data_IF_709245688226
#
_entry.id   IF_709245688226
#
_cell.length_a   1.000
_cell.length_b   1.000
_cell.length_c   1.000
_cell.angle_alpha   90.00
_cell.angle_beta   90.00
_cell.angle_gamma   90.00
#
_symmetry.space_group_name_H-M   'P 1'
#
loop_
_entity.id
_entity.type
_entity.pdbx_description
1 polymer ?
#
# COMPACT_ATOMS: atom_id res chain seq x y z
N UNK A 1 17.13 -26.05 -15.35
CA UNK A 1 16.19 -25.84 -13.95
C UNK A 1 15.13 -25.13 -14.73
N UNK A 2 14.20 -26.43 -14.29
CA UNK A 2 12.77 -26.82 -15.12
C UNK A 2 12.02 -25.92 -14.33
N UNK A 3 11.14 -24.31 -14.57
CA UNK A 3 9.90 -24.08 -14.13
C UNK A 3 8.83 -24.68 -14.74
N UNK A 4 8.38 -25.74 -13.73
CA UNK A 4 6.68 -26.11 -13.93
C UNK A 4 5.73 -25.40 -13.94
N UNK A 5 5.02 -24.80 -14.91
CA UNK A 5 3.79 -24.56 -15.12
C UNK A 5 2.67 -24.41 -13.85
N UNK A 6 2.57 -23.36 -13.27
CA UNK A 6 1.75 -23.18 -11.89
C UNK A 6 0.92 -23.79 -12.18
N UNK A 7 0.05 -24.58 -11.38
CA UNK A 7 -1.40 -25.18 -11.64
C UNK A 7 -2.20 -24.08 -12.05
N UNK A 8 -3.39 -24.18 -12.65
CA UNK A 8 -4.37 -22.94 -13.58
C UNK A 8 -5.44 -22.93 -11.90
N UNK A 9 -5.37 -22.90 -10.98
CA UNK A 9 -5.99 -22.92 -9.70
C UNK A 9 -5.29 -21.87 -8.79
N UNK A 10 -3.80 -21.89 -8.82
CA UNK A 10 -2.87 -20.95 -8.14
C UNK A 10 -2.65 -19.77 -8.84
N UNK A 11 -2.81 -19.57 -10.12
CA UNK A 11 -2.77 -18.51 -10.90
C UNK A 11 -4.14 -17.11 -10.47
N UNK A 12 -5.14 -18.38 -10.37
CA UNK A 12 -6.75 -17.54 -9.69
C UNK A 12 -6.55 -16.80 -8.64
N UNK A 13 -6.17 -18.01 -7.49
CA UNK A 13 -5.95 -17.23 -6.35
C UNK A 13 -4.99 -16.21 -5.78
N UNK A 14 -3.81 -15.95 -6.96
CA UNK A 14 -2.85 -14.86 -6.82
C UNK A 14 -3.62 -14.30 -7.33
N UNK A 15 -4.41 -13.94 -8.26
CA UNK A 15 -5.31 -12.91 -8.72
C UNK A 15 -6.29 -12.17 -8.02
N UNK A 16 -6.92 -13.24 -7.39
CA UNK A 16 -8.01 -12.83 -6.22
C UNK A 16 -7.42 -12.51 -4.82
N UNK A 17 -6.10 -12.52 -4.58
CA UNK A 17 -5.28 -11.94 -3.51
C UNK A 17 -5.09 -10.37 -3.89
N UNK A 18 -4.62 -10.57 -5.26
CA UNK A 18 -4.22 -9.07 -5.63
C UNK A 18 -5.23 -8.01 -5.44
N UNK A 19 -6.39 -8.86 -6.20
CA UNK A 19 -7.52 -7.67 -6.11
C UNK A 19 -8.52 -7.53 -4.72
N UNK A 20 -8.33 -8.23 -4.14
CA UNK A 20 -8.92 -7.74 -2.71
C UNK A 20 -8.04 -6.82 -1.90
N UNK A 21 -6.66 -6.89 -2.26
CA UNK A 21 -5.48 -6.35 -1.59
C UNK A 21 -5.24 -4.93 -2.04
N UNK A 22 -5.37 -4.76 -3.41
CA UNK A 22 -5.68 -3.15 -4.33
C UNK A 22 -6.93 -2.69 -3.92
N UNK A 23 -7.99 -3.14 -3.53
CA UNK A 23 -9.37 -2.73 -3.28
C UNK A 23 -9.01 -2.18 -1.44
N UNK A 24 -8.46 -3.35 -0.79
CA UNK A 24 -7.84 -2.23 0.53
C UNK A 24 -6.92 -1.58 0.59
N UNK A 25 -6.01 -1.57 -0.38
CA UNK A 25 -5.17 -0.32 -0.46
C UNK A 25 -5.69 0.96 -0.68
N UNK A 26 -6.76 1.29 -1.59
CA UNK A 26 -7.42 2.11 -1.73
C UNK A 26 -8.46 2.57 -0.28
N UNK A 27 -9.04 1.90 -0.36
CA UNK A 27 -9.85 1.84 1.63
C UNK A 27 -8.47 2.75 2.22
N UNK A 28 -7.36 2.16 2.50
CA UNK A 28 -6.46 2.32 3.58
C UNK A 28 -6.12 3.94 3.48
N UNK A 29 -5.82 4.50 1.80
CA UNK A 29 -5.38 5.68 1.65
C UNK A 29 -7.19 6.87 1.45
N UNK A 30 -7.87 6.23 0.92
CA UNK A 30 -9.54 7.02 1.86
C UNK A 30 -9.63 7.38 2.91
N UNK A 31 -8.83 6.40 4.24
CA UNK A 31 -9.40 6.40 5.66
C UNK A 31 -8.28 7.37 6.13
N UNK A 32 -7.05 7.40 5.69
CA UNK A 32 -5.63 8.40 5.91
C UNK A 32 -5.89 9.61 5.49
N UNK A 33 -6.56 9.92 4.36
CA UNK A 33 -7.11 11.57 3.93
C UNK A 33 -8.45 11.71 4.54
N UNK A 34 -9.47 10.68 5.06
CA UNK A 34 -10.22 11.23 6.14
C UNK A 34 -10.20 11.38 6.98
N UNK A 35 -9.16 10.67 7.34
CA UNK A 35 -8.58 11.12 9.06
C UNK A 35 -8.06 12.51 8.85
N UNK A 36 -6.63 12.85 8.21
CA UNK A 36 -6.29 13.58 7.97
C UNK A 36 -7.58 15.47 7.60
N UNK A 37 -8.52 15.16 6.98
CA UNK A 37 -9.29 16.39 6.80
C UNK A 37 -10.26 16.35 8.61
N UNK A 38 -10.36 15.38 9.24
CA UNK A 38 -11.52 15.44 9.73
C UNK A 38 -10.09 16.04 11.16
N UNK A 39 -8.91 15.70 11.61
CA UNK A 39 -8.10 15.76 12.46
C UNK A 39 -7.77 17.05 12.55
N UNK A 40 -7.37 17.73 11.22
CA UNK A 40 -6.50 18.78 10.85
C UNK A 40 -7.03 20.03 10.47
N UNK A 41 -8.68 19.55 10.21
CA UNK A 41 -9.23 20.69 9.95
C UNK A 41 -10.05 21.01 8.15
N UNK A 42 -8.72 21.39 7.64
CA UNK A 42 -8.88 21.75 6.18
C UNK A 42 -8.72 20.63 5.05
N UNK A 43 -9.98 20.05 4.74
CA UNK A 43 -10.76 18.84 4.50
C UNK A 43 -10.26 18.51 2.66
N UNK A 44 -9.81 19.70 1.95
CA UNK A 44 -9.64 19.23 0.96
C UNK A 44 -8.44 19.80 0.56
N UNK A 45 -7.13 20.45 1.30
CA UNK A 45 -5.80 20.23 1.05
C UNK A 45 -4.97 19.61 1.60
N UNK A 46 -5.92 18.78 3.02
CA UNK A 46 -4.77 17.26 3.60
C UNK A 46 -5.66 15.97 2.95
N UNK A 47 -7.10 16.29 2.49
CA UNK A 47 -7.26 15.32 1.59
C UNK A 47 -6.52 14.91 0.31
N UNK A 48 -6.01 16.03 -0.44
CA UNK A 48 -5.46 16.38 -1.57
C UNK A 48 -3.95 15.96 -1.45
N UNK A 49 -3.30 16.42 -0.42
CA UNK A 49 -2.05 16.13 0.13
C UNK A 49 -1.81 14.52 -0.13
N UNK A 50 -2.67 13.70 0.90
CA UNK A 50 -2.71 12.91 1.58
C UNK A 50 -2.67 12.06 -0.07
N UNK A 51 -3.93 12.28 -1.06
CA UNK A 51 -3.95 11.67 -2.22
C UNK A 51 -3.00 11.77 -2.91
N UNK A 52 -2.31 12.90 -3.63
CA UNK A 52 -1.26 13.39 -3.74
C UNK A 52 0.38 12.54 -3.39
N UNK A 53 0.32 12.48 -2.00
CA UNK A 53 1.71 11.75 -1.47
C UNK A 53 1.47 10.37 -1.70
N UNK A 54 0.25 9.98 -1.80
CA UNK A 54 -0.05 8.49 -2.45
C UNK A 54 0.45 7.75 -3.16
N UNK A 55 -0.05 8.58 -4.52
CA UNK A 55 0.06 8.40 -5.93
C UNK A 55 1.50 8.33 -6.11
N UNK A 56 2.15 9.73 -5.81
CA UNK A 56 3.88 9.97 -6.33
C UNK A 56 4.68 8.95 -5.14
N UNK A 57 4.50 8.08 -4.15
CA UNK A 57 4.42 6.71 -3.49
C UNK A 57 4.61 5.87 -4.00
N UNK A 58 3.40 5.83 -4.90
CA UNK A 58 3.26 4.54 -5.82
C UNK A 58 3.86 4.47 -6.76
N UNK A 59 4.40 5.58 -7.70
CA UNK A 59 5.09 5.94 -7.94
C UNK A 59 6.24 5.18 -7.87
N UNK A 60 6.82 5.53 -6.81
CA UNK A 60 8.43 5.44 -6.37
C UNK A 60 8.15 3.94 -6.29
N UNK A 61 7.04 2.74 -5.74
CA UNK A 61 7.08 1.59 -5.49
C UNK A 61 7.30 1.14 -6.70
N UNK A 62 6.88 1.15 -8.33
CA UNK A 62 7.14 1.26 -9.40
C UNK A 62 7.83 1.34 -9.72
N UNK A 63 8.50 2.22 -9.34
CA UNK A 63 10.18 2.06 -9.28
C UNK A 63 11.24 0.99 -8.95
N UNK A 64 10.56 0.77 -7.66
CA UNK A 64 11.41 0.27 -7.15
C UNK A 64 11.18 -1.47 -7.11
N UNK A 65 9.87 -1.63 -8.16
CA UNK A 65 9.81 -3.18 -8.61
C UNK A 65 10.65 -3.12 -9.83
N UNK A 66 12.10 -2.76 -9.97
CA UNK A 66 12.56 -3.00 -11.22
C UNK A 66 13.88 -3.85 -10.28
N UNK A 67 14.07 -3.26 -9.33
CA UNK A 67 15.73 -4.06 -8.84
C UNK A 67 14.83 -5.53 -8.03
N UNK A 68 13.85 -6.05 -8.09
CA UNK A 68 13.25 -7.21 -7.36
C UNK A 68 13.08 -8.15 -8.80
N UNK A 69 14.26 -9.04 -9.02
CA UNK A 69 14.67 -9.96 -9.49
C UNK A 69 14.47 -11.33 -9.62
N UNK A 70 14.52 -11.73 -8.15
CA UNK A 70 14.16 -13.27 -7.44
C UNK A 70 13.28 -13.30 -6.55
N UNK A 71 12.44 -14.30 -6.73
CA UNK A 71 11.96 -14.58 -5.84
C UNK A 71 10.45 -13.92 -6.24
N UNK A 72 9.96 -13.52 -7.50
CA UNK A 72 8.83 -12.68 -7.09
C UNK A 72 8.00 -12.76 -6.50
N UNK A 73 7.40 -14.16 -6.61
CA UNK A 73 6.17 -14.62 -5.86
C UNK A 73 5.69 -14.27 -4.46
N UNK A 74 7.36 -15.02 -3.97
CA UNK A 74 7.55 -14.91 -2.44
C UNK A 74 7.25 -13.16 -1.75
N UNK A 75 8.24 -12.55 -2.49
CA UNK A 75 8.12 -11.30 -2.62
C UNK A 75 6.92 -10.63 -2.48
N UNK A 76 5.78 -10.85 -3.77
CA UNK A 76 4.98 -10.66 -3.64
C UNK A 76 3.52 -10.89 -2.46
N UNK A 77 4.06 -12.15 -1.78
CA UNK A 77 2.77 -12.28 -0.70
C UNK A 77 4.00 -11.52 0.33
N UNK A 78 4.99 -11.34 0.34
CA UNK A 78 5.15 -10.98 1.39
C UNK A 78 4.82 -9.13 1.61
N UNK A 79 5.26 -8.34 0.50
CA UNK A 79 4.24 -7.64 0.52
C UNK A 79 2.96 -7.39 0.50
N UNK A 80 1.86 -8.37 -0.04
CA UNK A 80 0.68 -8.28 0.23
C UNK A 80 0.71 -8.69 1.84
N UNK A 81 1.56 -9.33 2.98
CA UNK A 81 1.10 -8.77 4.35
C UNK A 81 1.37 -7.80 4.91
N UNK A 82 2.75 -7.05 4.20
CA UNK A 82 2.79 -5.73 4.76
C UNK A 82 2.12 -5.06 4.39
N UNK A 83 1.15 -4.57 3.40
CA UNK A 83 0.33 -4.30 3.15
C UNK A 83 -0.75 -4.04 4.32
N UNK A 84 -0.88 -5.84 4.48
CA UNK A 84 -2.49 -5.67 5.37
C UNK A 84 -2.01 -5.42 6.52
N UNK A 85 -0.80 -5.84 6.63
CA UNK A 85 -0.26 -5.33 8.32
C UNK A 85 -0.02 -3.52 8.83
N UNK A 86 0.48 -2.99 7.74
CA UNK A 86 0.23 -1.79 8.11
C UNK A 86 -1.08 -0.96 7.52
N UNK A 87 -1.51 -0.64 6.70
CA UNK A 87 -2.45 -0.55 6.34
C UNK A 87 -4.27 -0.95 7.33
N UNK A 88 -3.83 -1.98 7.74
CA UNK A 88 -5.05 -2.42 8.78
C UNK A 88 -5.02 -1.62 10.36
N UNK A 89 -3.56 -1.72 10.15
CA UNK A 89 -3.10 -1.16 12.11
C UNK A 89 -2.99 0.26 11.70
N UNK A 90 -3.54 1.33 10.46
CA UNK A 90 -3.23 2.59 10.14
C UNK A 90 -4.24 3.41 10.86
N UNK A 91 -5.93 3.15 10.86
CA UNK A 91 -6.51 4.07 11.53
C UNK A 91 -6.16 4.21 13.52
N UNK A 92 -5.92 2.94 13.91
CA UNK A 92 -5.94 3.29 15.61
C UNK A 92 -4.41 3.60 15.45
N UNK A 93 -3.45 4.35 14.72
CA UNK A 93 -2.14 4.04 15.03
C UNK A 93 -1.85 5.94 14.78
N UNK A 94 -2.97 6.32 13.18
CA UNK A 94 -3.40 7.98 13.60
C UNK A 94 -4.21 8.31 14.55
N UNK A 95 -4.91 7.37 15.21
CA UNK A 95 -6.04 8.22 15.89
C UNK A 95 -5.38 8.24 17.45
N UNK A 96 -4.51 7.32 17.74
CA UNK A 96 -3.25 7.45 18.76
C UNK A 96 -2.36 8.66 18.98
N UNK A 97 -1.63 8.43 17.49
CA UNK A 97 -0.41 9.40 17.53
C UNK A 97 -1.46 10.72 17.35
N UNK A 98 -2.67 11.08 16.95
CA UNK A 98 -3.30 12.59 16.93
C UNK A 98 -3.05 13.04 18.15
N UNK A 99 -3.57 11.92 19.42
CA UNK A 99 -3.95 12.15 20.73
C UNK A 99 -2.18 12.57 21.61
N UNK A 100 -1.49 11.62 21.25
CA UNK A 100 -0.39 11.77 22.22
C UNK A 100 0.83 12.30 21.17
N UNK A 101 0.78 12.17 20.49
CA UNK A 101 2.03 12.71 19.50
C UNK A 101 1.76 14.14 18.43
N UNK A 102 2.58 15.09 19.03
CA UNK A 102 2.42 16.58 18.28
C UNK A 102 3.01 16.51 16.57
N UNK A 103 3.40 15.35 16.67
CA UNK A 103 4.03 14.44 15.51
C UNK A 103 3.10 14.24 14.61
N UNK A 104 1.77 14.35 14.14
CA UNK A 104 0.69 13.55 13.56
C UNK A 104 0.77 13.58 12.14
N UNK A 105 1.08 15.00 11.36
CA UNK A 105 1.61 15.35 9.89
C UNK A 105 2.67 14.38 9.55
N UNK A 106 3.84 14.12 10.46
CA UNK A 106 4.41 13.35 10.18
C UNK A 106 4.40 12.01 9.89
N UNK A 107 3.83 11.20 10.96
CA UNK A 107 2.98 9.79 11.15
C UNK A 107 2.54 10.11 10.10
N UNK A 108 0.96 10.50 9.52
CA UNK A 108 0.44 10.68 8.88
C UNK A 108 1.22 10.09 7.32
N UNK A 109 1.96 11.56 7.08
CA UNK A 109 3.07 10.97 5.38
C UNK A 109 3.60 9.61 5.22
N UNK A 110 4.61 10.10 6.62
CA UNK A 110 5.08 8.25 6.49
C UNK A 110 4.44 6.77 6.24
N UNK A 111 3.11 7.03 6.73
CA UNK A 111 1.99 5.72 6.85
C UNK A 111 1.91 5.81 5.41
N UNK A 112 1.33 6.91 4.76
CA UNK A 112 0.76 6.94 3.26
C UNK A 112 1.78 6.65 2.32
N UNK A 113 3.00 7.24 2.62
CA UNK A 113 4.56 6.73 1.69
C UNK A 113 4.57 5.91 1.63
N UNK A 114 4.46 4.43 3.14
CA UNK A 114 4.97 3.32 3.37
C UNK A 114 3.83 2.76 2.51
N UNK A 115 2.78 2.89 2.69
CA UNK A 115 1.45 2.04 2.07
C UNK A 115 1.75 2.42 0.34
N UNK A 116 1.58 3.82 -0.18
CA UNK A 116 1.67 4.33 -1.48
C UNK A 116 2.69 3.07 -2.29
N UNK A 117 4.01 3.20 -1.63
CA UNK A 117 5.52 2.79 -1.74
C UNK A 117 4.70 0.96 -2.27
N UNK A 118 3.96 0.68 -1.09
CA UNK A 118 4.22 -1.22 -1.23
C UNK A 118 2.74 -1.36 -1.99
N UNK A 119 1.96 -0.49 -2.12
CA UNK A 119 0.81 -1.28 -3.17
C UNK A 119 1.72 -0.63 -4.94
N UNK A 120 2.76 0.31 -4.72
CA UNK A 120 3.31 0.78 -6.28
C UNK A 120 4.01 -0.76 -6.48
N UNK A 121 4.51 -1.69 -5.72
CA UNK A 121 5.22 -2.36 -6.07
C UNK A 121 3.92 -3.51 -6.88
N UNK A 122 2.97 -3.56 -6.46
CA UNK A 122 2.47 -4.90 -6.29
C UNK A 122 2.56 -4.88 -8.29
N UNK A 123 1.49 -3.89 -8.62
CA UNK A 123 1.29 -4.03 -10.20
C UNK A 123 2.73 -4.21 -11.30
N UNK A 124 3.84 -3.69 -11.17
CA UNK A 124 4.95 -4.50 -11.50
C UNK A 124 5.10 -5.80 -11.26
N UNK A 125 4.68 -6.04 -10.34
CA UNK A 125 5.68 -7.29 -9.86
C UNK A 125 4.10 -8.66 -10.23
N UNK A 126 3.35 -8.42 -10.41
CA UNK A 126 1.59 -9.22 -10.82
C UNK A 126 2.08 -9.06 -12.26
N UNK A 127 2.21 -8.20 -12.98
CA UNK A 127 2.36 -8.15 -14.56
C UNK A 127 3.82 -9.15 -14.77
N UNK A 128 4.78 -9.14 -13.99
CA UNK A 128 6.20 -10.49 -14.57
C UNK A 128 6.02 -11.57 -13.37
N UNK A 129 4.91 -11.87 -12.93
CA UNK A 129 4.57 -13.03 -12.67
C UNK A 129 3.59 -14.11 -13.22
N UNK A 130 2.97 -13.18 -14.43
CA UNK A 130 1.96 -13.50 -15.39
C UNK A 130 2.88 -14.16 -16.47
#
# INVERSE_FOLDING_TARGET
>A
MHSRPAPAGFRRVLFLSAFFIATCGLVYELVAGAMASYLLGDSVTWFSLVIGTYLSAMGVGSYLSRFLDRGLLARFVEIEVAVALIGGLEAPILFAGFVYSPGFKALLFIQVFAIGTLVGLELPLLIRIL
#
